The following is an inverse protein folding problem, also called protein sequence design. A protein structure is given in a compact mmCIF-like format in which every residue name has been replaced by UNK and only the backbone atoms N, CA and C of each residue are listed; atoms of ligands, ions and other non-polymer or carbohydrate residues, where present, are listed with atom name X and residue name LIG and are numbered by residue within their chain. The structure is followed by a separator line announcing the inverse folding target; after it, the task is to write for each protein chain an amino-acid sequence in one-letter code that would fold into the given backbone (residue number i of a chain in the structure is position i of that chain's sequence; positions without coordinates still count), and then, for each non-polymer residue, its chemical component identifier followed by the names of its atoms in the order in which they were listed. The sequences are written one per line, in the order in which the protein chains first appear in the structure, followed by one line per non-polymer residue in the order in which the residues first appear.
data_IF_089821621955
#
_entry.id   IF_089821621955
#
_cell.length_a   1.000
_cell.length_b   1.000
_cell.length_c   1.000
_cell.angle_alpha   90.00
_cell.angle_beta   90.00
_cell.angle_gamma   90.00
#
_symmetry.space_group_name_H-M   'P 1'
#
loop_
_entity.id
_entity.type
_entity.pdbx_description
1 polymer ?
#
# COMPACT_ATOMS: atom_id res chain seq x y z
N UNK A 1 5.26 0.00 -33.89
CA UNK A 1 4.65 -0.61 -32.60
C UNK A 1 4.90 -0.12 -31.58
N UNK A 2 4.31 1.33 -30.71
CA UNK A 2 4.74 2.13 -29.79
C UNK A 2 3.88 1.59 -28.16
N UNK A 3 5.02 0.34 -27.99
CA UNK A 3 4.69 0.07 -26.38
C UNK A 3 4.13 1.08 -25.34
N UNK A 4 2.95 1.62 -25.55
CA UNK A 4 3.04 2.76 -24.19
C UNK A 4 3.03 2.12 -22.72
N UNK A 5 4.39 2.26 -22.67
CA UNK A 5 5.39 2.34 -21.74
C UNK A 5 4.38 3.14 -20.37
N UNK A 6 3.45 3.12 -19.70
CA UNK A 6 2.81 3.99 -18.76
C UNK A 6 4.02 4.11 -17.64
N UNK A 7 4.29 5.39 -17.48
CA UNK A 7 4.88 5.69 -16.86
C UNK A 7 4.75 5.77 -15.27
N UNK A 8 5.33 4.87 -14.54
CA UNK A 8 5.66 4.72 -12.99
C UNK A 8 5.57 5.84 -12.38
N UNK A 9 4.36 5.88 -11.82
CA UNK A 9 4.32 6.89 -10.55
C UNK A 9 4.49 6.64 -9.11
N UNK A 10 5.49 7.60 -8.81
CA UNK A 10 5.60 7.67 -7.19
C UNK A 10 5.15 8.16 -6.33
N UNK A 11 4.81 7.62 -5.29
CA UNK A 11 3.96 8.43 -4.09
C UNK A 11 4.67 8.48 -2.72
N UNK A 12 5.27 9.83 -2.52
CA UNK A 12 6.19 9.60 -1.19
C UNK A 12 5.46 10.03 0.09
N UNK A 13 5.39 9.49 1.00
CA UNK A 13 4.98 9.49 2.16
C UNK A 13 5.91 10.08 3.34
N UNK A 14 5.46 11.19 3.85
CA UNK A 14 6.01 12.00 4.95
C UNK A 14 5.43 11.12 6.33
N UNK A 15 6.33 10.84 7.21
CA UNK A 15 5.61 9.94 8.18
C UNK A 15 6.87 10.30 10.01
N UNK A 16 5.88 10.16 11.25
CA UNK A 16 6.98 9.95 11.97
C UNK A 16 8.03 8.65 11.87
N UNK A 17 9.07 8.67 12.81
CA UNK A 17 10.25 7.68 12.70
C UNK A 17 9.45 6.82 12.97
N UNK A 18 9.57 6.47 14.07
CA UNK A 18 8.44 5.53 15.21
C UNK A 18 7.41 4.50 13.96
N UNK A 19 6.32 5.21 13.36
CA UNK A 19 5.51 4.94 12.00
C UNK A 19 6.03 4.26 11.12
N UNK A 20 7.63 5.39 10.67
CA UNK A 20 8.21 4.12 9.59
C UNK A 20 9.06 3.28 9.87
N UNK A 21 9.58 2.74 10.97
CA UNK A 21 10.05 1.77 11.84
C UNK A 21 8.84 0.61 11.80
N UNK A 22 7.75 1.16 12.00
CA UNK A 22 6.84 -0.27 12.15
C UNK A 22 6.12 -0.79 10.65
N UNK A 23 5.82 0.54 10.15
CA UNK A 23 5.63 -0.35 8.94
C UNK A 23 6.74 -0.77 7.92
N UNK A 24 8.11 -0.76 8.30
CA UNK A 24 9.23 -1.36 7.55
C UNK A 24 9.26 -3.26 8.38
N UNK A 25 9.21 -3.03 9.73
CA UNK A 25 8.98 -4.54 11.00
C UNK A 25 7.51 -5.26 10.20
N UNK A 26 6.79 -4.48 9.49
CA UNK A 26 5.49 -5.66 8.89
C UNK A 26 5.63 -5.69 7.87
N UNK A 27 6.39 -5.01 6.77
CA UNK A 27 6.97 -5.53 5.90
C UNK A 27 7.97 -6.94 5.86
N UNK A 28 8.28 -6.46 6.55
CA UNK A 28 9.83 -7.49 6.61
C UNK A 28 9.00 -8.68 6.94
N UNK A 29 8.29 -8.83 7.91
CA UNK A 29 7.70 -10.09 8.98
C UNK A 29 6.92 -10.18 8.22
N UNK A 30 6.05 -10.00 6.90
CA UNK A 30 5.50 -10.52 6.26
C UNK A 30 6.24 -11.14 4.47
N UNK A 31 7.54 -10.55 4.45
CA UNK A 31 8.40 -11.30 3.51
C UNK A 31 8.17 -10.03 2.26
N UNK A 32 7.69 -9.17 2.34
CA UNK A 32 7.27 -8.22 1.30
C UNK A 32 7.40 -6.74 0.61
N UNK A 33 7.41 -6.09 -0.05
CA UNK A 33 7.98 -4.61 -0.54
C UNK A 33 6.57 -3.67 0.29
N UNK A 34 7.30 -2.83 0.77
CA UNK A 34 6.51 -1.76 1.51
C UNK A 34 5.24 -1.41 0.57
N UNK A 35 5.71 -0.90 -0.75
CA UNK A 35 4.35 -1.27 -1.64
C UNK A 35 3.52 -2.21 -1.86
N UNK A 36 4.01 -3.65 -1.68
CA UNK A 36 2.68 -4.84 -1.76
C UNK A 36 2.37 -4.74 -0.46
N UNK A 37 2.57 -4.31 0.88
CA UNK A 37 2.01 -4.06 1.89
C UNK A 37 0.70 -3.25 1.90
N UNK A 38 1.27 -1.86 1.14
CA UNK A 38 0.34 -0.57 0.66
C UNK A 38 -0.53 -1.26 -0.15
N UNK A 39 -0.48 -2.11 -0.99
CA UNK A 39 -1.77 -2.98 -2.08
C UNK A 39 -2.62 -3.13 -1.06
N UNK A 40 -2.41 -4.66 -0.34
CA UNK A 40 -2.73 -5.44 0.43
C UNK A 40 -3.75 -4.56 1.48
N UNK A 41 -3.13 -3.09 2.63
CA UNK A 41 -3.75 -2.57 3.30
C UNK A 41 -5.02 -1.83 2.02
N UNK A 42 -4.97 -1.39 1.33
CA UNK A 42 -5.91 -0.62 0.26
C UNK A 42 -6.71 -1.44 -0.19
N UNK A 43 -6.76 -2.32 -0.41
CA UNK A 43 -7.81 -3.50 -0.62
C UNK A 43 -8.44 -3.92 0.63
N UNK A 44 -7.89 -4.01 1.74
CA UNK A 44 -8.87 -4.33 2.75
C UNK A 44 -9.51 -3.04 3.54
N UNK A 45 -9.29 -1.81 3.20
CA UNK A 45 -9.90 -0.54 3.54
C UNK A 45 -10.63 -0.92 2.48
N UNK A 46 -10.67 -0.82 1.04
CA UNK A 46 -12.10 -0.74 0.20
C UNK A 46 -12.84 -1.54 0.65
N UNK A 47 -12.41 -2.93 0.82
CA UNK A 47 -13.30 -4.40 1.09
C UNK A 47 -14.57 -3.86 2.19
N UNK A 48 -13.66 -3.04 3.55
CA UNK A 48 -14.04 -2.54 4.93
C UNK A 48 -15.21 -1.57 4.32
N UNK A 49 -15.00 -0.54 3.68
CA UNK A 49 -16.43 0.47 2.96
C UNK A 49 -17.16 -0.33 2.30
N UNK A 50 -17.05 -0.98 1.47
CA UNK A 50 -17.78 -1.93 0.90
C UNK A 50 -19.14 -2.47 1.54
N UNK A 51 -18.84 -2.76 2.48
CA UNK A 51 -19.02 -3.80 3.53
C UNK A 51 -20.24 -2.70 4.47
N UNK A 52 -19.37 -1.67 5.03
CA UNK A 52 -20.49 -0.64 5.74
C UNK A 52 -21.11 0.43 4.92
N UNK A 53 -21.06 0.18 3.61
CA UNK A 53 -22.53 0.81 3.07
C UNK A 53 -23.77 -0.06 2.27
N UNK A 54 -23.61 -1.08 2.49
CA UNK A 54 -24.63 -2.58 2.46
C UNK A 54 -25.32 -2.97 3.62
N UNK A 55 -24.86 -2.15 4.95
CA UNK A 55 -25.63 -2.68 5.82
C UNK A 55 -26.33 -1.21 6.16
#
# INVERSE_FOLDING_TARGET
MTDNIKPRKIIGVSMTPALAVRVKEEAAREGVSIRKLFERMWDAYQESKKTQNAS
#
